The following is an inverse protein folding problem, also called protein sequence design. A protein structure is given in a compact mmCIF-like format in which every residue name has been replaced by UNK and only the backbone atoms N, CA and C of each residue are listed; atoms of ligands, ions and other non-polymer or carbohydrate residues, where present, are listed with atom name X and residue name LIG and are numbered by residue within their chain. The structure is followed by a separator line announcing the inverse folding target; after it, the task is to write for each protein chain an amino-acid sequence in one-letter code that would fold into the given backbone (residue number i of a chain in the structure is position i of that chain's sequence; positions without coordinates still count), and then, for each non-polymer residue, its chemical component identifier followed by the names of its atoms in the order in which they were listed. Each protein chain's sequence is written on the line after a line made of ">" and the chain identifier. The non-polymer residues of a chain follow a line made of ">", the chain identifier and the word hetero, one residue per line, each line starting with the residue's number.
data_IF_251938307811
#
_entry.id   IF_251938307811
#
_cell.length_a   1.000
_cell.length_b   1.000
_cell.length_c   1.000
_cell.angle_alpha   90.00
_cell.angle_beta   90.00
_cell.angle_gamma   90.00
#
_symmetry.space_group_name_H-M   'P 1'
#
loop_
_entity.id
_entity.type
_entity.pdbx_description
1 polymer ?
#
# COMPACT_ATOMS: atom_id res chain seq x y z
N UNK A 1 10.97 -12.05 -1.10
CA UNK A 1 11.78 -11.72 0.00
C UNK A 1 10.78 -10.53 1.42
N UNK A 2 10.90 -9.38 0.74
CA UNK A 2 10.88 -8.39 1.06
C UNK A 2 9.14 -8.28 1.45
N UNK A 3 8.04 -8.79 1.14
CA UNK A 3 6.86 -8.85 1.17
C UNK A 3 6.40 -10.05 1.84
N UNK A 4 6.84 -11.16 1.74
CA UNK A 4 7.57 -11.83 2.91
C UNK A 4 7.54 -11.68 4.29
N UNK A 5 9.02 -11.19 4.18
CA UNK A 5 9.75 -10.53 5.33
C UNK A 5 9.03 -9.36 6.37
N UNK A 6 7.64 -8.73 5.50
CA UNK A 6 6.85 -7.92 6.15
C UNK A 6 6.29 -8.81 7.24
N UNK A 7 5.74 -10.14 6.87
CA UNK A 7 4.73 -11.00 7.12
C UNK A 7 5.63 -11.68 8.34
N UNK A 8 6.71 -12.19 7.70
CA UNK A 8 7.85 -12.85 8.87
C UNK A 8 8.44 -11.97 10.26
N UNK A 9 8.46 -10.54 9.89
CA UNK A 9 8.78 -9.24 10.93
C UNK A 9 7.65 -8.97 11.74
N UNK A 10 6.04 -9.50 11.10
CA UNK A 10 5.21 -9.49 12.30
C UNK A 10 4.97 -10.47 13.44
N UNK A 11 5.19 -11.80 12.75
CA UNK A 11 5.68 -12.90 13.60
C UNK A 11 6.54 -12.67 14.74
N UNK A 12 7.13 -11.82 14.90
CA UNK A 12 8.16 -11.12 15.96
C UNK A 12 7.83 -9.80 16.38
N UNK A 13 7.06 -9.26 15.97
CA UNK A 13 6.53 -7.92 17.26
C UNK A 13 4.81 -8.54 17.23
N UNK A 14 4.31 -9.70 17.18
CA UNK A 14 3.03 -10.10 17.53
C UNK A 14 3.14 -9.91 19.14
N UNK A 15 3.93 -10.46 19.58
CA UNK A 15 4.45 -10.54 21.15
C UNK A 15 4.41 -8.87 21.93
N UNK A 16 4.59 -8.44 21.53
CA UNK A 16 4.73 -6.98 22.60
C UNK A 16 3.75 -5.70 22.39
N UNK A 17 3.00 -5.42 21.40
CA UNK A 17 2.42 -4.24 21.84
C UNK A 17 0.95 -4.14 20.84
N UNK A 18 0.68 -4.83 19.92
CA UNK A 18 -0.42 -5.31 19.36
C UNK A 18 -2.22 -5.41 20.11
N UNK A 19 -1.88 -6.13 21.04
CA UNK A 19 -2.70 -6.72 21.56
C UNK A 19 -3.43 -5.61 22.57
N UNK A 20 -2.41 -5.12 23.37
CA UNK A 20 -2.92 -3.85 24.32
C UNK A 20 -3.58 -2.27 23.27
N UNK A 21 -3.30 -2.36 22.16
CA UNK A 21 -3.66 -1.18 21.59
C UNK A 21 -4.92 -1.53 21.34
N UNK A 22 -5.18 -2.60 20.65
CA UNK A 22 -6.92 -3.08 20.43
C UNK A 22 -7.85 -3.04 21.28
N UNK A 23 -7.26 -2.74 22.95
CA UNK A 23 -8.33 -2.83 23.97
C UNK A 23 -7.99 -1.29 24.58
N UNK A 24 -7.58 0.25 24.00
CA UNK A 24 -7.78 1.21 24.65
C UNK A 24 -8.19 2.09 24.01
N UNK A 25 -9.88 2.30 24.49
CA UNK A 25 -10.49 3.74 24.28
C UNK A 25 -11.10 3.71 23.36
N UNK A 26 -12.76 3.57 23.80
CA UNK A 26 -13.62 4.37 23.97
C UNK A 26 -13.54 5.55 24.31
N UNK A 27 -13.61 7.13 24.14
CA UNK A 27 -14.92 7.97 24.40
C UNK A 27 -14.47 9.39 23.70
N UNK A 28 -15.10 9.63 22.79
CA UNK A 28 -15.33 11.04 21.88
C UNK A 28 -16.13 12.08 22.70
N UNK A 29 -15.19 13.31 22.88
CA UNK A 29 -15.94 14.29 23.27
C UNK A 29 -15.80 15.52 21.86
N UNK A 30 -16.94 16.13 21.06
CA UNK A 30 -16.65 17.28 20.79
C UNK A 30 -16.32 18.59 21.17
N UNK A 31 -15.74 19.39 20.56
CA UNK A 31 -15.47 20.64 20.54
C UNK A 31 -15.61 21.43 19.52
N UNK A 32 -16.71 22.42 18.98
CA UNK A 32 -16.47 23.42 17.68
C UNK A 32 -15.64 24.98 17.86
N UNK A 33 -15.19 25.22 17.18
CA UNK A 33 -14.68 26.17 17.30
C UNK A 33 -14.82 26.77 15.56
N UNK A 34 -15.94 27.75 15.08
CA UNK A 34 -16.14 28.44 13.79
C UNK A 34 -14.90 29.34 13.75
N UNK A 35 -14.09 29.60 12.52
CA UNK A 35 -13.34 31.24 12.26
C UNK A 35 -13.40 30.81 10.75
N UNK A 36 -13.15 32.21 9.88
CA UNK A 36 -13.92 33.01 8.91
C UNK A 36 -13.19 33.07 8.09
N UNK A 37 -13.94 33.06 6.46
CA UNK A 37 -13.03 32.85 5.37
C UNK A 37 -12.33 33.91 4.91
N UNK A 38 -10.97 34.13 3.89
CA UNK A 38 -10.59 34.81 3.43
C UNK A 38 -10.07 34.28 1.65
N UNK A 39 -10.46 34.87 0.73
CA UNK A 39 -10.09 34.74 -0.46
C UNK A 39 -8.91 35.21 -0.64
N UNK A 40 -8.25 34.83 -1.79
CA UNK A 40 -7.39 35.76 -2.98
C UNK A 40 -7.42 34.84 -4.07
N UNK A 41 -7.41 35.45 -4.83
CA UNK A 41 -7.28 34.48 -6.76
C UNK A 41 -6.13 34.84 -7.17
N UNK A 42 -5.88 34.20 -8.43
CA UNK A 42 -4.96 33.37 -8.81
C UNK A 42 -3.42 34.28 -9.89
N UNK A 43 -2.35 33.53 -10.12
CA UNK A 43 -1.78 33.93 -10.49
C UNK A 43 -0.94 32.64 -12.04
N UNK A 44 -0.78 33.37 -12.70
CA UNK A 44 -1.05 32.44 -13.96
C UNK A 44 0.07 31.44 -14.96
N UNK A 45 -0.86 30.35 -15.39
CA UNK A 45 0.06 29.33 -16.04
C UNK A 45 0.92 29.83 -17.12
N UNK A 46 2.13 29.06 -17.40
CA UNK A 46 2.85 29.34 -18.39
C UNK A 46 2.94 27.45 -18.78
N UNK A 47 2.11 27.17 -20.13
CA UNK A 47 2.42 25.96 -20.44
C UNK A 47 3.80 26.03 -21.41
N UNK A 48 4.85 25.31 -21.28
CA UNK A 48 5.32 24.63 -21.76
C UNK A 48 5.70 22.82 -22.70
N UNK A 49 4.97 22.68 -23.34
CA UNK A 49 5.00 21.28 -24.24
C UNK A 49 6.60 20.95 -24.27
N UNK A 50 6.82 19.67 -23.65
CA UNK A 50 8.21 19.03 -24.13
C UNK A 50 7.23 17.78 -24.70
N UNK A 51 7.81 16.70 -25.61
CA UNK A 51 7.89 16.07 -26.56
C UNK A 51 7.63 14.99 -25.44
N UNK A 52 6.35 14.22 -26.75
CA UNK A 52 6.27 12.99 -26.30
C UNK A 52 7.07 12.09 -26.92
N UNK A 53 7.99 11.51 -26.56
CA UNK A 53 8.89 9.98 -26.90
C UNK A 53 7.53 9.24 -27.42
N UNK A 54 7.62 8.40 -27.91
CA UNK A 54 6.62 7.27 -28.25
C UNK A 54 6.74 5.97 -27.57
N UNK A 55 6.58 5.93 -26.06
CA UNK A 55 6.33 4.72 -25.16
C UNK A 55 5.91 3.28 -25.90
N UNK A 56 5.82 3.43 -27.01
CA UNK A 56 5.30 1.97 -27.46
C UNK A 56 6.41 1.19 -27.79
N UNK A 57 7.45 0.85 -27.52
CA UNK A 57 8.41 -0.03 -27.42
C UNK A 57 9.02 -0.67 -26.22
N UNK A 58 8.34 -0.61 -24.87
CA UNK A 58 8.67 -0.59 -23.63
C UNK A 58 8.13 -1.85 -22.92
N UNK A 59 8.27 -3.04 -23.36
CA UNK A 59 7.46 -4.53 -22.10
C UNK A 59 6.81 -4.47 -23.27
N UNK A 60 6.89 -5.62 -24.26
CA UNK A 60 5.73 -6.71 -24.92
C UNK A 60 5.15 -7.34 -23.96
N UNK A 61 5.82 -7.88 -23.18
CA UNK A 61 5.48 -8.81 -21.94
C UNK A 61 4.44 -8.58 -20.85
N UNK A 62 3.97 -6.97 -20.94
CA UNK A 62 3.30 -6.68 -19.82
C UNK A 62 1.71 -6.67 -20.42
N UNK A 63 0.72 -7.31 -19.30
CA UNK A 63 -0.64 -6.91 -19.65
C UNK A 63 -1.04 -5.90 -19.70
N UNK A 64 -2.16 -5.54 -20.88
CA UNK A 64 -2.55 -4.13 -20.94
C UNK A 64 -3.55 -3.60 -19.44
N UNK A 65 -3.60 -4.30 -18.32
CA UNK A 65 -4.49 -3.72 -17.21
C UNK A 65 -2.77 -3.10 -16.27
N UNK A 66 -2.06 -3.96 -16.40
CA UNK A 66 -1.03 -3.72 -15.40
C UNK A 66 0.40 -2.89 -16.39
N UNK A 67 0.24 -2.95 -16.70
CA UNK A 67 0.59 -1.45 -17.79
C UNK A 67 0.12 -0.23 -17.38
N UNK A 68 -1.11 -0.12 -17.99
CA UNK A 68 -1.62 1.10 -17.53
C UNK A 68 -1.80 1.28 -15.88
N UNK A 69 -2.08 0.51 -15.40
CA UNK A 69 -1.14 0.97 -14.18
C UNK A 69 -0.08 1.07 -13.35
N UNK A 70 0.65 0.97 -14.37
CA UNK A 70 2.48 1.15 -14.38
C UNK A 70 2.85 2.95 -14.86
N UNK A 71 2.32 3.10 -15.50
CA UNK A 71 2.34 3.96 -16.15
C UNK A 71 1.02 5.45 -15.85
N UNK A 72 -0.15 5.43 -15.34
CA UNK A 72 -1.39 6.22 -14.94
C UNK A 72 -1.05 6.59 -13.22
N UNK A 73 -0.61 5.54 -12.56
CA UNK A 73 -0.48 5.81 -11.21
C UNK A 73 0.76 6.22 -10.70
N UNK A 74 0.68 7.66 -10.68
CA UNK A 74 2.02 8.36 -9.96
C UNK A 74 2.13 8.18 -8.44
N UNK A 75 2.94 7.48 -8.04
CA UNK A 75 3.41 7.20 -6.16
C UNK A 75 3.83 8.59 -5.91
N UNK A 76 3.76 8.85 -4.66
CA UNK A 76 4.58 9.91 -3.62
C UNK A 76 5.76 9.38 -3.58
N UNK A 77 6.60 10.37 -3.98
CA UNK A 77 8.17 10.33 -3.70
C UNK A 77 8.49 11.03 -2.38
N UNK A 78 9.05 10.51 -1.42
CA UNK A 78 9.25 10.94 -0.15
C UNK A 78 11.08 10.44 0.06
N UNK A 79 11.18 11.35 1.39
CA UNK A 79 12.64 11.39 2.07
C UNK A 79 12.93 10.06 3.04
N UNK A 80 13.83 9.83 3.02
CA UNK A 80 14.13 8.69 4.66
C UNK A 80 13.00 9.13 6.00
N UNK A 81 12.78 10.76 6.18
CA UNK A 81 11.50 10.96 7.22
C UNK A 81 10.65 10.90 6.74
N UNK A 82 9.97 10.07 5.80
CA UNK A 82 8.80 10.46 4.92
C UNK A 82 8.24 11.50 4.84
N UNK A 83 9.20 12.26 4.38
CA UNK A 83 8.64 13.98 3.86
C UNK A 83 8.35 14.03 1.84
N UNK A 84 7.43 13.78 1.75
CA UNK A 84 6.94 14.14 0.23
C UNK A 84 8.19 15.49 -0.33
N UNK A 85 8.56 14.95 -1.22
CA UNK A 85 9.81 15.37 -2.01
C UNK A 85 9.16 15.19 -3.38
N UNK A 86 8.33 15.38 -4.01
CA UNK A 86 7.66 15.00 -5.48
C UNK A 86 6.77 13.57 -5.63
N UNK A 87 6.68 13.34 -7.11
CA UNK A 87 6.07 12.14 -7.34
C UNK A 87 6.42 11.91 -8.38
N UNK A 88 6.50 10.53 -8.98
CA UNK A 88 6.69 9.97 -9.92
C UNK A 88 6.37 8.92 -10.52
N UNK A 89 6.10 8.08 -11.85
CA UNK A 89 5.02 7.04 -12.71
C UNK A 89 5.03 5.70 -12.05
N UNK A 90 4.47 4.89 -11.33
CA UNK A 90 4.98 3.39 -10.46
C UNK A 90 5.97 2.58 -11.15
N UNK A 91 5.74 3.07 -12.54
CA UNK A 91 7.08 2.00 -13.66
C UNK A 91 8.12 2.57 -13.08
N UNK A 92 8.65 4.02 -12.71
CA UNK A 92 9.93 4.55 -12.92
C UNK A 92 10.46 4.22 -11.13
N UNK A 93 9.35 4.28 -10.13
CA UNK A 93 9.52 3.95 -8.81
C UNK A 93 9.87 2.95 -8.36
N UNK A 94 9.74 1.72 -9.79
CA UNK A 94 9.71 0.18 -9.09
C UNK A 94 10.64 -0.31 -10.44
N UNK A 95 11.67 0.37 -11.05
CA UNK A 95 12.97 0.04 -11.93
C UNK A 95 14.04 -0.17 -11.28
N UNK A 96 14.77 -1.05 -11.09
CA UNK A 96 15.91 -1.77 -10.03
C UNK A 96 17.16 -0.37 -10.15
N UNK A 97 17.07 -0.14 -11.71
CA UNK A 97 18.17 0.69 -12.12
C UNK A 97 18.12 2.60 -11.58
N UNK A 98 16.72 2.70 -10.89
CA UNK A 98 16.11 3.93 -10.97
C UNK A 98 16.64 4.08 -9.14
N UNK A 99 15.97 2.82 -8.78
CA UNK A 99 15.95 2.86 -7.28
C UNK A 99 17.31 2.75 -7.27
N UNK A 100 18.42 2.47 -7.38
CA UNK A 100 19.61 2.03 -7.43
C UNK A 100 20.37 3.48 -7.99
N UNK A 101 20.37 4.35 -9.05
CA UNK A 101 21.11 5.73 -9.13
C UNK A 101 20.53 6.65 -8.46
N UNK A 102 19.11 6.58 -8.53
CA UNK A 102 18.53 7.94 -7.96
C UNK A 102 17.60 7.63 -6.98
N UNK A 103 18.38 6.50 -6.20
CA UNK A 103 17.67 6.72 -4.72
C UNK A 103 16.56 6.91 -4.46
N UNK A 104 15.81 6.32 -5.88
CA UNK A 104 13.94 6.66 -5.73
C UNK A 104 13.57 5.98 -4.56
N UNK A 105 12.81 6.72 -3.61
CA UNK A 105 12.31 5.87 -2.41
C UNK A 105 10.67 7.10 -2.57
N UNK A 106 9.79 5.87 -2.72
CA UNK A 106 7.94 6.30 -2.56
C UNK A 106 7.43 5.68 -1.10
N UNK A 107 6.67 6.67 -1.28
CA UNK A 107 5.42 5.95 0.07
C UNK A 107 4.47 5.17 -0.15
N UNK A 108 4.25 4.05 0.86
CA UNK A 108 3.37 2.17 0.86
C UNK A 108 2.59 2.53 1.94
N UNK A 109 1.92 1.23 1.55
CA UNK A 109 1.00 0.93 2.51
C UNK A 109 1.17 -0.85 2.53
N UNK A 110 0.71 -1.15 3.94
CA UNK A 110 0.37 -2.68 4.35
C UNK A 110 -0.64 -2.93 5.13
N UNK A 111 -1.86 -3.59 4.31
CA UNK A 111 -2.60 -3.72 5.28
C UNK A 111 -3.36 -5.25 6.14
N UNK A 112 -3.50 -5.36 7.31
CA UNK A 112 -3.25 -6.69 8.12
C UNK A 112 -5.14 -6.93 8.24
N UNK A 113 -5.68 -7.48 7.71
CA UNK A 113 -7.16 -7.53 7.89
C UNK A 113 -7.61 -8.68 8.98
N UNK A 114 -7.77 -8.72 9.91
CA UNK A 114 -8.40 -9.94 10.83
C UNK A 114 -9.59 -9.70 10.61
N UNK A 115 -10.70 -11.41 11.10
CA UNK A 115 -11.79 -11.32 10.94
C UNK A 115 -12.11 -11.47 12.77
N UNK A 116 -13.72 -11.84 12.90
CA UNK A 116 -13.64 -11.76 14.43
C UNK A 116 -13.22 -12.61 15.41
N UNK A 117 -12.37 -14.01 14.25
CA UNK A 117 -11.32 -15.06 15.23
C UNK A 117 -9.85 -14.51 15.24
N UNK A 118 -9.97 -13.60 14.83
CA UNK A 118 -8.19 -13.04 14.67
C UNK A 118 -7.01 -13.79 13.77
N UNK A 119 -8.02 -13.91 12.98
CA UNK A 119 -7.39 -14.98 11.27
C UNK A 119 -7.09 -13.78 10.93
N UNK A 120 -5.86 -13.86 10.13
CA UNK A 120 -5.38 -12.94 9.00
C UNK A 120 -5.84 -13.27 7.85
N UNK A 121 -6.47 -12.32 6.79
CA UNK A 121 -6.45 -12.61 5.26
C UNK A 121 -5.49 -12.51 5.00
N UNK A 122 -4.91 -13.47 4.12
CA UNK A 122 -3.63 -13.67 3.16
C UNK A 122 -3.99 -13.25 2.25
N UNK A 123 -3.41 -12.99 1.33
CA UNK A 123 -3.49 -13.21 -0.40
C UNK A 123 -2.54 -14.02 -1.03
N UNK A 124 -2.76 -14.67 -2.27
CA UNK A 124 -1.78 -15.00 -3.62
C UNK A 124 -1.66 -13.61 -4.22
N UNK A 125 -0.88 -13.13 -4.61
CA UNK A 125 -0.82 -12.57 -5.78
C UNK A 125 -0.69 -12.98 -7.33
N UNK A 126 -1.68 -12.58 -8.22
CA UNK A 126 -1.66 -13.26 -9.48
C UNK A 126 -0.30 -13.51 -10.30
N UNK A 127 -0.59 -13.87 -11.30
CA UNK A 127 0.05 -14.48 -12.11
C UNK A 127 1.01 -13.59 -12.92
N UNK A 128 0.02 -12.24 -13.16
CA UNK A 128 0.31 -11.29 -13.93
C UNK A 128 0.93 -9.87 -13.17
N UNK A 129 0.97 -10.24 -12.20
CA UNK A 129 1.69 -9.06 -11.55
C UNK A 129 3.40 -8.89 -11.38
N UNK A 130 3.20 -7.45 -12.01
CA UNK A 130 5.00 -7.70 -12.50
C UNK A 130 6.09 -7.95 -11.24
N UNK A 131 5.76 -7.06 -9.89
CA UNK A 131 6.44 -7.31 -8.69
C UNK A 131 5.94 -8.61 -8.27
N UNK A 132 6.95 -9.85 -7.81
CA UNK A 132 6.64 -11.22 -7.50
C UNK A 132 5.31 -11.78 -7.34
N UNK A 133 5.16 -12.29 -8.44
CA UNK A 133 3.99 -13.18 -8.61
C UNK A 133 4.00 -14.01 -8.04
N UNK A 134 2.72 -14.61 -7.71
CA UNK A 134 2.59 -16.07 -7.18
C UNK A 134 2.77 -15.91 -5.75
N UNK A 135 3.58 -14.37 -5.35
CA UNK A 135 3.47 -15.12 -3.99
C UNK A 135 2.77 -14.83 -2.95
N UNK A 136 2.55 -15.22 -1.60
CA UNK A 136 1.51 -15.44 -0.42
C UNK A 136 1.84 -14.24 0.02
N UNK A 137 1.54 -13.26 0.54
CA UNK A 137 1.83 -11.77 1.40
C UNK A 137 0.19 -11.34 2.01
N UNK A 138 0.78 -10.16 2.92
CA UNK A 138 -0.45 -9.57 3.52
C UNK A 138 -1.65 -9.12 3.04
N UNK A 139 -3.00 -8.89 3.86
CA UNK A 139 -3.82 -8.69 3.57
C UNK A 139 -4.22 -7.86 1.89
N UNK A 140 -3.23 -7.11 1.90
CA UNK A 140 -3.36 -5.85 0.67
C UNK A 140 -1.95 -4.96 0.92
N UNK A 141 -1.18 -4.49 -0.38
CA UNK A 141 -0.03 -3.81 -0.20
C UNK A 141 0.03 -2.77 -1.52
N UNK A 142 0.19 -1.38 -1.74
CA UNK A 142 -0.09 -0.70 -2.28
C UNK A 142 0.62 0.84 -2.00
N UNK A 143 0.48 1.45 -2.68
CA UNK A 143 1.04 3.00 -2.97
C UNK A 143 -0.35 3.98 -2.76
N UNK A 144 -0.23 4.91 -1.87
CA UNK A 144 -0.99 5.81 -2.04
C UNK A 144 -0.42 7.02 -3.28
N UNK A 145 -1.69 7.17 -3.85
CA UNK A 145 -1.08 8.17 -5.06
C UNK A 145 -0.84 9.29 -5.19
N UNK A 146 -0.07 9.87 -5.88
CA UNK A 146 0.30 11.52 -5.48
C UNK A 146 -1.44 12.49 -5.95
N UNK A 147 -2.25 12.27 -5.17
CA UNK A 147 -3.80 13.72 -5.50
C UNK A 147 -4.07 13.66 -4.02
N UNK A 148 -4.91 14.66 -4.06
CA UNK A 148 -5.45 15.35 -2.64
C UNK A 148 -5.90 14.56 -2.01
N UNK A 149 -6.73 13.54 -2.27
CA UNK A 149 -7.34 12.68 -1.56
C UNK A 149 -6.03 11.64 -0.57
N UNK A 150 -5.39 11.35 -0.94
CA UNK A 150 -4.16 10.63 -0.78
C UNK A 150 -2.54 11.09 -0.06
N UNK A 151 -2.86 12.59 -0.40
CA UNK A 151 -1.94 13.77 0.25
C UNK A 151 -2.04 13.99 1.98
N UNK A 152 -3.34 13.25 2.33
CA UNK A 152 -3.32 13.96 3.52
C UNK A 152 -2.50 13.13 4.49
N UNK A 153 -2.04 13.82 5.17
CA UNK A 153 -1.03 13.48 6.39
C UNK A 153 -1.55 13.00 7.78
N UNK A 154 -2.35 13.81 8.05
CA UNK A 154 -3.21 14.07 9.28
C UNK A 154 -3.62 12.52 9.87
N UNK A 155 -3.03 11.48 11.01
CA UNK A 155 -3.94 10.62 11.40
C UNK A 155 -3.56 9.42 10.22
N UNK A 156 -2.66 9.65 8.81
CA UNK A 156 -2.41 8.62 7.81
C UNK A 156 -3.80 8.89 6.97
N UNK A 157 -4.24 9.88 6.99
CA UNK A 157 -5.90 10.09 6.54
C UNK A 157 -5.49 9.81 4.86
N UNK A 158 -4.32 9.85 4.22
CA UNK A 158 -4.09 9.70 2.49
C UNK A 158 -3.80 8.66 2.22
N UNK A 159 -2.91 7.51 3.33
CA UNK A 159 -2.73 6.33 3.31
C UNK A 159 -3.88 5.20 3.32
N UNK A 160 -5.03 5.73 4.66
CA UNK A 160 -6.06 4.96 4.89
C UNK A 160 -6.97 5.21 3.82
N UNK A 161 -7.15 5.86 3.12
CA UNK A 161 -7.98 6.27 1.88
C UNK A 161 -7.34 5.86 0.64
N UNK A 162 -6.20 5.05 0.51
CA UNK A 162 -5.45 4.37 -0.66
C UNK A 162 -5.91 3.04 -0.21
N UNK A 163 -5.54 2.94 1.41
CA UNK A 163 -5.86 1.48 1.77
C UNK A 163 -7.50 1.24 1.48
N UNK A 164 -8.38 2.03 1.65
CA UNK A 164 -9.65 1.63 1.50
C UNK A 164 -10.41 1.60 -0.16
N UNK A 165 -9.40 1.89 -0.89
CA UNK A 165 -9.25 2.11 -2.47
C UNK A 165 -8.99 0.49 -2.70
N UNK A 166 -7.64 0.03 -2.38
CA UNK A 166 -7.12 -0.85 -3.23
C UNK A 166 -7.66 -2.27 -2.65
N UNK A 167 -8.20 -2.29 -1.15
CA UNK A 167 -9.09 -3.34 -1.09
C UNK A 167 -10.26 -3.71 -1.76
N UNK A 168 -10.83 -2.41 -2.51
CA UNK A 168 -11.96 -2.85 -3.22
C UNK A 168 -11.36 -2.94 -4.52
N UNK A 169 -10.21 -2.79 -5.08
CA UNK A 169 -9.50 -2.87 -6.43
C UNK A 169 -9.39 -4.07 -6.24
N UNK A 170 -8.46 -4.81 -5.59
CA UNK A 170 -7.87 -6.12 -5.60
C UNK A 170 -8.76 -7.47 -4.60
N UNK A 171 -9.85 -7.35 -3.89
CA UNK A 171 -10.05 -8.14 -2.47
C UNK A 171 -11.71 -7.90 -3.15
N UNK A 172 -12.19 -7.20 -3.87
CA UNK A 172 -13.90 -6.41 -4.10
C UNK A 172 -14.56 -5.86 -2.69
N UNK A 173 -13.68 -5.71 -1.75
CA UNK A 173 -13.99 -5.31 -0.18
C UNK A 173 -14.74 -3.96 -0.58
N UNK A 174 -16.05 -3.54 -0.20
CA UNK A 174 -16.57 -2.31 -0.22
C UNK A 174 -16.58 -1.28 1.31
N UNK A 175 -16.31 -0.26 0.33
CA UNK A 175 -16.17 0.93 1.50
C UNK A 175 -16.75 0.59 2.86
N UNK A 176 -18.03 0.54 3.28
CA UNK A 176 -18.82 0.17 3.80
C UNK A 176 -18.44 -0.63 5.03
N UNK A 177 -17.57 -1.48 4.48
CA UNK A 177 -17.38 -2.89 5.00
C UNK A 177 -15.90 -2.38 5.87
N UNK A 178 -15.15 -1.45 5.37
CA UNK A 178 -13.89 -0.87 5.90
C UNK A 178 -13.56 0.24 5.96
N UNK A 179 -14.32 0.66 6.85
CA UNK A 179 -14.26 2.72 6.75
C UNK A 179 -12.82 3.14 7.28
N UNK A 180 -12.49 4.13 6.60
CA UNK A 180 -11.36 5.01 6.98
C UNK A 180 -10.73 5.24 7.92
N UNK A 181 -11.63 5.41 9.10
CA UNK A 181 -11.89 5.60 10.89
C UNK A 181 -11.42 4.42 11.32
N UNK A 182 -11.33 3.19 11.04
CA UNK A 182 -11.63 2.67 11.84
C UNK A 182 -10.01 1.46 11.41
N UNK A 183 -9.14 1.93 10.18
CA UNK A 183 -7.86 1.63 10.21
C UNK A 183 -6.87 2.07 11.37
N UNK A 184 -6.26 1.53 12.35
CA UNK A 184 -5.65 1.47 13.21
C UNK A 184 -3.85 1.76 12.52
N UNK A 185 -3.29 2.66 12.09
CA UNK A 185 -2.31 3.03 11.89
C UNK A 185 -0.73 2.90 13.40
N UNK A 186 -0.11 1.63 12.68
CA UNK A 186 0.79 1.16 13.61
C UNK A 186 2.31 1.75 13.92
N UNK A 187 2.64 1.57 12.62
CA UNK A 187 4.04 2.59 12.90
C UNK A 187 4.19 2.50 10.68
N UNK A 188 5.65 2.74 10.60
CA UNK A 188 6.51 2.46 9.30
C UNK A 188 7.65 1.68 9.08
N UNK A 189 7.50 1.06 8.50
CA UNK A 189 9.54 0.38 7.82
C UNK A 189 9.95 0.93 6.89
N UNK A 190 10.78 1.54 6.70
CA UNK A 190 11.55 1.57 5.67
C UNK A 190 12.23 0.26 5.03
N UNK A 191 12.50 -0.11 3.43
CA UNK A 191 12.57 -1.13 3.06
C UNK A 191 13.13 -1.04 1.86
N UNK A 192 14.19 -1.78 1.35
CA UNK A 192 14.85 -2.15 -0.02
C UNK A 192 14.81 -3.07 -0.23
N UNK A 193 14.24 -3.79 -1.38
CA UNK A 193 14.66 -4.99 -2.24
C UNK A 193 14.06 -4.97 -3.81
N UNK A 194 14.98 -6.09 -4.04
CA UNK A 194 15.11 -6.61 -5.01
C UNK A 194 13.73 -7.33 -5.35
N UNK A 195 13.19 -7.33 -6.46
CA UNK A 195 12.32 -8.66 -7.02
C UNK A 195 12.85 -9.05 -8.26
N UNK A 196 13.53 -8.71 -9.27
CA UNK A 196 13.69 -9.53 -9.96
C UNK A 196 15.30 -8.84 -11.07
N UNK A 197 15.94 -9.36 -11.56
CA UNK A 197 17.36 -8.47 -12.09
C UNK A 197 16.35 -6.75 -12.46
N UNK A 198 15.65 -6.54 -13.18
CA UNK A 198 14.23 -5.68 -13.69
C UNK A 198 14.04 -4.47 -12.81
N UNK A 199 13.30 -5.18 -11.53
CA UNK A 199 11.95 -4.58 -10.67
C UNK A 199 12.61 -4.67 -9.49
N UNK A 200 12.28 -3.78 -8.90
CA UNK A 200 12.38 -4.03 -6.86
C UNK A 200 11.38 -2.90 -6.54
N UNK A 201 11.56 -2.67 -5.17
CA UNK A 201 10.82 -1.81 -4.15
C UNK A 201 12.04 -1.20 -3.40
N UNK A 202 11.96 0.02 -2.92
CA UNK A 202 12.06 0.84 -2.03
C UNK A 202 11.19 1.78 -1.14
N UNK A 203 10.70 1.58 0.08
CA UNK A 203 10.27 1.87 0.42
C UNK A 203 10.05 2.52 1.62
N UNK A 204 9.12 3.60 2.06
CA UNK A 204 8.81 3.96 3.51
C UNK A 204 7.26 3.14 3.48
N UNK A 205 7.23 2.31 4.11
CA UNK A 205 5.55 1.57 4.23
C UNK A 205 5.36 1.59 5.50
N UNK A 206 3.48 2.08 5.84
CA UNK A 206 2.74 2.29 6.76
C UNK A 206 1.77 1.19 7.36
N UNK A 207 1.86 0.24 8.23
CA UNK A 207 1.48 -0.47 8.27
C UNK A 207 0.03 -0.55 9.27
N UNK A 208 -0.82 -0.53 8.44
CA UNK A 208 -2.21 -0.30 8.63
C UNK A 208 -3.11 -1.64 9.25
N UNK A 209 -3.52 -1.86 10.50
CA UNK A 209 -4.47 -3.04 10.96
C UNK A 209 -5.83 -2.42 10.90
N UNK A 210 -6.71 -3.47 10.62
CA UNK A 210 -8.00 -3.47 10.55
C UNK A 210 -8.93 -4.35 11.06
N UNK A 211 -10.14 -4.82 12.05
CA UNK A 211 -10.72 -5.79 12.14
C UNK A 211 -12.00 -6.00 11.85
N UNK A 212 -12.30 -6.51 11.00
CA UNK A 212 -13.72 -6.77 10.26
C UNK A 212 -13.83 -8.40 9.79
N UNK A 213 -15.02 -8.36 10.00
CA UNK A 213 -15.51 -9.67 8.91
C UNK A 213 -16.26 -8.72 7.97
N UNK A 214 -15.45 -9.30 6.14
CA UNK A 214 -15.87 -8.61 5.34
C UNK A 214 -16.12 -9.87 4.33
N UNK A 215 -17.00 -9.40 3.06
CA UNK A 215 -16.86 -10.23 2.34
C UNK A 215 -15.93 -10.13 0.90
N UNK A 216 -15.70 -11.07 0.87
CA UNK A 216 -14.21 -11.18 -0.14
C UNK A 216 -14.92 -11.14 -1.86
N UNK A 217 -14.02 -10.60 -2.64
CA UNK A 217 -14.65 -11.02 -4.05
C UNK A 217 -13.40 -10.75 -4.96
N UNK A 218 -12.20 -11.19 -5.01
CA UNK A 218 -11.11 -11.14 -5.47
C UNK A 218 -10.95 -10.89 -7.25
N UNK A 219 -10.24 -10.00 -7.31
CA UNK A 219 -10.27 -9.55 -8.70
C UNK A 219 -8.72 -10.38 -9.05
N UNK A 220 -9.50 -11.60 -10.08
CA UNK A 220 -8.28 -12.26 -10.73
C UNK A 220 -6.90 -11.71 -11.11
N UNK A 221 -7.30 -10.60 -12.04
CA UNK A 221 -5.52 -9.90 -12.35
C UNK A 221 -4.55 -9.09 -11.27
N UNK A 222 -5.50 -9.36 -10.03
CA UNK A 222 -4.29 -8.87 -8.79
C UNK A 222 -4.44 -9.69 -8.21
N UNK A 223 -5.22 -10.79 -7.89
CA UNK A 223 -4.99 -11.63 -6.87
C UNK A 223 -5.37 -13.08 -6.92
N UNK A 224 -4.60 -14.30 -7.36
CA UNK A 224 -4.89 -16.12 -7.69
C UNK A 224 -5.62 -16.46 -6.39
N UNK A 225 -5.56 -16.23 -4.95
CA UNK A 225 -5.69 -16.83 -4.49
C UNK A 225 -5.93 -16.12 -3.10
N UNK A 226 -6.62 -16.42 -2.12
CA UNK A 226 -7.46 -15.71 -0.52
C UNK A 226 -7.05 -16.91 0.23
N UNK A 227 -6.45 -16.80 1.68
CA UNK A 227 -6.85 -17.51 2.72
C UNK A 227 -7.05 -17.13 3.96
N UNK A 228 -7.94 -16.65 4.98
CA UNK A 228 -7.92 -16.88 6.55
C UNK A 228 -6.67 -17.39 7.03
N UNK A 229 -5.72 -17.13 7.86
CA UNK A 229 -4.89 -18.03 8.91
C UNK A 229 -5.24 -17.67 10.04
N UNK A 230 -4.89 -18.26 11.02
CA UNK A 230 -4.34 -18.47 12.49
C UNK A 230 -3.42 -18.10 12.71
N UNK A 231 -2.50 -17.38 13.95
CA UNK A 231 -1.48 -17.88 14.47
C UNK A 231 -0.32 -18.77 14.29
N UNK A 232 -1.34 -19.63 14.33
CA UNK A 232 -0.06 -21.15 14.09
C UNK A 232 0.20 -21.44 12.97
N UNK A 233 -1.07 -21.67 12.19
CA UNK A 233 -0.89 -21.60 10.26
C UNK A 233 -0.35 -20.81 10.28
N UNK A 234 0.03 -19.67 9.99
CA UNK A 234 1.09 -18.49 9.64
C UNK A 234 2.06 -18.66 10.05
N UNK A 235 2.70 -19.91 11.16
CA UNK A 235 4.01 -19.77 11.68
C UNK A 235 4.30 -21.20 10.63
N UNK A 236 3.36 -21.79 10.21
CA UNK A 236 3.47 -23.11 9.66
C UNK A 236 4.11 -22.34 7.98
N UNK A 237 3.22 -21.82 7.57
CA UNK A 237 3.26 -20.61 6.56
C UNK A 237 5.22 -20.30 6.16
N UNK A 238 5.43 -19.74 7.48
CA UNK A 238 6.31 -18.98 7.15
C UNK A 238 7.89 -19.59 7.16
N UNK A 239 7.33 -20.99 7.96
CA UNK A 239 8.74 -22.07 8.10
C UNK A 239 8.98 -22.52 6.43
N UNK A 240 7.54 -22.92 5.85
CA UNK A 240 7.66 -23.69 4.44
C UNK A 240 8.45 -22.31 3.19
N UNK A 241 7.93 -21.03 3.56
CA UNK A 241 8.95 -20.00 2.98
C UNK A 241 10.00 -19.85 3.04
N UNK A 242 10.64 -20.45 3.87
CA UNK A 242 12.02 -20.38 4.08
C UNK A 242 13.20 -21.69 4.03
N UNK A 243 12.22 -22.62 3.35
CA UNK A 243 12.92 -23.93 2.89
C UNK A 243 13.38 -24.11 1.64
#
# INVERSE_FOLDING_TARGET
>A
MAQSSIVATLSRHFKRNIIPALFAHSSFRSRSSSLSFRRKAPLSASLSTMGETPVAAVDAGMDAVQRRLMFDDECILVDENDRAVGHESKYNCHLWEKIESENLLHRAFSVFLFNSKYELLLQQRSSTKVTFPLVWTNTCCSHPLYRESELIEENALGVRNAAQRKLLDELGILAQDVPVDQFTPLGRILYKAPSDGKWGEHEVDYLLFIVRDVNVNPNPDEVADIKYVNRDQLKELLRNLMQ
#
